data_IF_146793106589
#
_entry.id   IF_146793106589
#
_cell.length_a   1.000
_cell.length_b   1.000
_cell.length_c   1.000
_cell.angle_alpha   90.00
_cell.angle_beta   90.00
_cell.angle_gamma   90.00
#
_symmetry.space_group_name_H-M   'P 1'
#
loop_
_entity.id
_entity.type
_entity.pdbx_description
1 polymer ?
#
# COMPACT_ATOMS: atom_id res chain seq x y z
N UNK A 1 -7.25 38.74 40.03
CA UNK A 1 -8.24 38.43 41.19
C UNK A 1 -9.31 37.69 40.87
N UNK A 2 -10.16 38.27 39.82
CA UNK A 2 -11.21 37.55 39.27
C UNK A 2 -11.04 36.01 38.26
N UNK A 3 -9.69 35.92 37.67
CA UNK A 3 -9.44 34.41 37.37
C UNK A 3 -8.99 33.27 38.02
N UNK A 4 -8.58 33.56 39.48
CA UNK A 4 -8.18 33.10 40.42
C UNK A 4 -9.63 32.44 41.46
N UNK A 5 -10.07 33.89 41.46
CA UNK A 5 -11.52 33.18 42.36
C UNK A 5 -12.50 31.90 41.09
N UNK A 6 -12.48 32.13 40.15
CA UNK A 6 -13.50 31.76 39.18
C UNK A 6 -12.42 29.83 38.81
N UNK A 7 -11.38 29.56 38.92
CA UNK A 7 -10.58 28.73 39.31
C UNK A 7 -11.06 27.66 40.46
N UNK A 8 -11.03 28.65 41.26
CA UNK A 8 -11.27 27.71 42.58
C UNK A 8 -12.58 27.55 42.92
N UNK A 9 -13.73 28.49 42.50
CA UNK A 9 -15.03 27.94 42.22
C UNK A 9 -14.97 26.79 41.65
N UNK A 10 -14.66 26.82 40.16
CA UNK A 10 -15.03 25.39 39.82
C UNK A 10 -14.23 24.38 39.77
N UNK A 11 -12.89 24.69 40.36
CA UNK A 11 -12.62 22.97 41.08
C UNK A 11 -13.32 22.73 42.34
N UNK A 12 -13.82 23.25 43.17
CA UNK A 12 -14.85 23.14 44.35
C UNK A 12 -16.41 22.47 43.76
N UNK A 13 -16.72 23.07 42.63
CA UNK A 13 -17.89 22.66 42.10
C UNK A 13 -17.97 21.31 41.65
N UNK A 14 -16.83 20.95 40.87
CA UNK A 14 -16.20 19.38 40.16
C UNK A 14 -16.30 18.56 41.61
N UNK A 15 -15.52 18.70 42.51
CA UNK A 15 -15.75 17.81 43.63
C UNK A 15 -16.91 17.34 43.92
N UNK A 16 -18.42 18.15 43.92
CA UNK A 16 -19.50 17.73 44.64
C UNK A 16 -20.00 16.69 43.65
N UNK A 17 -19.90 16.56 42.49
CA UNK A 17 -20.34 15.62 41.49
C UNK A 17 -18.97 14.37 41.43
N UNK A 18 -18.80 13.57 42.05
CA UNK A 18 -17.09 13.41 41.74
C UNK A 18 -17.56 12.26 40.71
N UNK A 19 -18.83 11.29 40.97
CA UNK A 19 -18.96 10.36 39.64
C UNK A 19 -18.97 11.00 38.42
N UNK A 20 -19.26 12.32 37.87
CA UNK A 20 -20.23 13.11 36.80
C UNK A 20 -18.69 13.40 36.64
N UNK A 21 -17.94 14.17 37.26
CA UNK A 21 -17.05 14.75 36.90
C UNK A 21 -15.54 13.66 36.53
N UNK A 22 -15.23 12.48 37.06
CA UNK A 22 -14.84 11.35 36.72
C UNK A 22 -14.71 11.22 35.37
N UNK A 23 -15.70 10.46 34.85
CA UNK A 23 -16.43 9.99 33.66
C UNK A 23 -16.10 11.03 32.27
N UNK A 24 -16.23 12.17 32.68
CA UNK A 24 -15.86 13.21 31.51
C UNK A 24 -14.48 13.27 31.51
N UNK A 25 -14.05 13.68 32.74
CA UNK A 25 -12.55 13.67 32.65
C UNK A 25 -11.62 12.72 32.29
N UNK A 26 -12.55 11.28 32.78
CA UNK A 26 -11.55 10.12 31.82
C UNK A 26 -12.07 9.94 30.21
N UNK A 27 -13.17 10.40 29.82
CA UNK A 27 -13.50 10.35 28.38
C UNK A 27 -12.69 10.56 27.71
N UNK A 28 -12.08 11.71 27.78
CA UNK A 28 -11.37 12.78 26.95
C UNK A 28 -10.65 12.22 26.46
N UNK A 29 -9.12 12.18 27.47
CA UNK A 29 -8.12 11.03 27.06
C UNK A 29 -7.76 9.82 26.44
N UNK A 30 -9.25 8.77 27.15
CA UNK A 30 -9.58 7.81 26.03
C UNK A 30 -9.69 7.78 24.97
N UNK A 31 -10.69 8.94 24.61
CA UNK A 31 -11.42 9.52 23.35
C UNK A 31 -10.02 9.26 21.92
N UNK A 32 -9.12 10.33 22.62
CA UNK A 32 -7.92 11.16 22.21
C UNK A 32 -7.01 9.79 21.89
N UNK A 33 -7.09 9.12 22.39
CA UNK A 33 -6.26 7.70 22.50
C UNK A 33 -6.49 7.19 21.57
N UNK A 34 -7.84 6.75 21.24
CA UNK A 34 -8.24 5.73 20.41
C UNK A 34 -8.48 6.07 19.15
N UNK A 35 -8.50 7.88 18.74
CA UNK A 35 -8.13 8.08 17.51
C UNK A 35 -7.11 8.46 17.37
N UNK A 36 -6.33 8.90 17.98
CA UNK A 36 -4.52 8.63 17.76
C UNK A 36 -3.97 7.18 17.28
N UNK A 37 -4.44 6.26 17.73
CA UNK A 37 -4.34 4.95 17.42
C UNK A 37 -4.82 4.32 16.57
N UNK A 38 -6.04 4.82 15.74
CA UNK A 38 -6.44 4.48 14.52
C UNK A 38 -5.51 5.30 13.85
N UNK A 39 -5.38 6.53 13.96
CA UNK A 39 -4.56 7.36 12.60
C UNK A 39 -3.10 6.78 12.64
N UNK A 40 -2.95 6.88 13.44
CA UNK A 40 -1.12 5.84 13.54
C UNK A 40 -1.20 4.56 12.90
N UNK A 41 -1.75 3.65 13.18
CA UNK A 41 -2.41 2.35 12.41
C UNK A 41 -2.61 2.35 10.65
N UNK A 42 -3.56 3.37 10.75
CA UNK A 42 -3.91 3.67 9.48
C UNK A 42 -2.50 3.94 8.29
N UNK A 43 -2.04 5.41 8.83
CA UNK A 43 -0.71 5.66 8.28
C UNK A 43 0.21 4.45 8.33
N UNK A 44 0.45 3.65 9.27
CA UNK A 44 1.63 2.87 9.62
C UNK A 44 0.92 1.62 8.62
N UNK A 45 -0.09 1.29 8.52
CA UNK A 45 0.19 -0.18 7.32
C UNK A 45 -0.05 0.58 5.80
N UNK A 46 -0.36 2.01 5.61
CA UNK A 46 -0.07 2.36 4.22
C UNK A 46 1.39 2.88 3.52
N UNK A 47 2.08 3.12 5.01
CA UNK A 47 3.65 3.39 4.74
C UNK A 47 4.46 1.75 4.38
N UNK A 48 3.68 1.21 5.31
CA UNK A 48 4.51 -0.41 5.26
C UNK A 48 4.02 -1.03 3.86
N UNK A 49 2.99 -1.37 3.50
CA UNK A 49 2.46 -1.14 2.01
C UNK A 49 3.38 -0.58 0.78
N UNK A 50 3.36 0.91 1.22
CA UNK A 50 4.08 1.54 0.12
C UNK A 50 5.59 1.27 0.30
N UNK A 51 6.48 1.00 1.59
CA UNK A 51 7.85 0.53 1.32
C UNK A 51 7.70 -1.00 0.56
N UNK A 52 7.04 -1.96 0.37
CA UNK A 52 6.77 -2.93 0.08
C UNK A 52 6.63 -2.74 -1.70
N UNK A 53 5.74 -1.75 -1.87
CA UNK A 53 5.86 -1.91 -3.59
C UNK A 53 6.93 -0.78 -3.62
N UNK A 54 7.66 0.44 -3.27
CA UNK A 54 8.44 0.71 -3.02
C UNK A 54 9.81 -0.22 -3.62
N UNK A 55 9.97 -1.50 -3.03
CA UNK A 55 11.05 -2.33 -2.90
C UNK A 55 10.49 -3.21 -4.42
N UNK A 56 9.83 -3.35 -5.08
CA UNK A 56 9.02 -3.80 -6.23
C UNK A 56 9.82 -2.83 -7.22
N UNK A 57 9.79 -1.82 -7.03
CA UNK A 57 10.32 -0.08 -7.86
C UNK A 57 9.39 0.28 -8.64
N UNK A 58 8.86 1.21 -8.07
CA UNK A 58 8.06 2.67 -8.80
C UNK A 58 8.48 2.73 -10.10
N UNK A 59 7.59 2.26 -11.42
CA UNK A 59 8.07 2.10 -13.17
C UNK A 59 8.62 0.97 -13.25
N UNK A 60 7.94 -0.14 -13.32
CA UNK A 60 8.16 -1.76 -13.81
C UNK A 60 7.23 -1.57 -15.22
N UNK A 61 8.00 -1.91 -16.46
CA UNK A 61 7.46 -2.19 -17.36
C UNK A 61 7.62 -3.60 -18.04
N UNK A 62 6.22 -4.67 -17.33
CA UNK A 62 6.42 -5.92 -18.07
C UNK A 62 6.46 -6.32 -19.74
N UNK A 63 7.04 -6.64 -20.20
CA UNK A 63 6.93 -6.80 -21.87
C UNK A 63 7.12 -8.76 -22.11
N UNK A 64 5.64 -9.22 -22.34
CA UNK A 64 5.55 -10.84 -22.83
C UNK A 64 5.27 -11.33 -24.32
N UNK A 65 5.97 -11.45 -25.36
CA UNK A 65 5.69 -12.44 -26.78
C UNK A 65 4.26 -13.00 -26.29
N UNK A 66 3.32 -12.85 -27.17
CA UNK A 66 2.15 -13.37 -27.71
C UNK A 66 1.33 -12.91 -26.81
N UNK A 67 1.30 -12.37 -26.01
CA UNK A 67 -0.26 -12.01 -25.47
C UNK A 67 -1.11 -11.28 -26.25
N UNK A 68 -2.31 -11.46 -26.87
CA UNK A 68 -3.57 -11.57 -27.00
C UNK A 68 -3.85 -10.36 -25.96
N UNK A 69 -3.49 -8.31 -26.68
CA UNK A 69 -3.86 -7.38 -26.39
C UNK A 69 -5.14 -7.59 -26.84
N UNK A 70 -6.44 -7.66 -25.80
CA UNK A 70 -7.35 -7.70 -25.23
C UNK A 70 -8.50 -8.47 -27.05
N UNK A 71 -9.11 -9.40 -26.20
CA UNK A 71 -9.92 -10.28 -26.72
C UNK A 71 -10.05 -10.87 -28.31
N UNK A 72 -9.02 -11.39 -28.48
CA UNK A 72 -8.35 -12.05 -29.45
C UNK A 72 -8.44 -13.60 -29.39
N UNK A 73 -9.13 -14.69 -29.91
CA UNK A 73 -8.69 -16.13 -29.61
C UNK A 73 -7.78 -16.56 -30.49
N UNK A 74 -6.56 -15.63 -30.98
CA UNK A 74 -5.62 -15.61 -31.65
C UNK A 74 -4.52 -16.16 -31.35
N UNK A 75 -3.89 -16.87 -30.78
CA UNK A 75 -2.91 -17.53 -29.83
C UNK A 75 -1.44 -17.31 -30.94
N UNK A 76 -1.59 -16.56 -31.75
CA UNK A 76 -0.15 -16.48 -32.39
C UNK A 76 0.98 -16.30 -31.37
N UNK A 77 1.78 -17.18 -31.07
CA UNK A 77 3.22 -17.97 -30.23
C UNK A 77 3.96 -16.48 -31.18
N UNK A 78 4.21 -15.27 -30.80
CA UNK A 78 5.16 -14.30 -31.25
C UNK A 78 6.48 -14.95 -30.65
N UNK A 79 7.56 -15.31 -31.33
CA UNK A 79 9.01 -15.63 -31.17
C UNK A 79 9.67 -15.10 -29.84
N UNK A 80 9.80 -15.86 -28.87
CA UNK A 80 10.51 -15.60 -27.93
C UNK A 80 11.36 -14.31 -28.09
N UNK A 81 11.82 -13.07 -27.00
CA UNK A 81 12.67 -12.37 -27.05
C UNK A 81 14.07 -13.13 -26.99
N UNK A 82 15.10 -12.18 -27.99
CA UNK A 82 16.21 -13.10 -28.37
C UNK A 82 16.96 -11.72 -27.03
N UNK A 83 18.12 -12.29 -26.64
CA UNK A 83 18.80 -11.20 -25.49
C UNK A 83 19.38 -9.98 -26.73
N UNK A 84 19.18 -9.75 -27.83
CA UNK A 84 19.52 -8.85 -28.32
C UNK A 84 18.90 -7.54 -28.51
N UNK A 85 17.13 -8.14 -28.25
CA UNK A 85 16.43 -6.85 -28.19
C UNK A 85 16.75 -6.38 -26.98
N UNK A 86 16.92 -7.06 -25.54
CA UNK A 86 16.80 -6.76 -24.65
C UNK A 86 18.02 -5.38 -24.37
N UNK A 87 19.20 -5.89 -25.00
CA UNK A 87 20.44 -5.01 -25.42
C UNK A 87 20.23 -3.75 -25.65
N UNK A 88 19.24 -3.94 -27.07
CA UNK A 88 18.59 -2.77 -27.90
C UNK A 88 17.82 -1.88 -27.24
N UNK A 89 17.27 -2.69 -26.54
CA UNK A 89 15.88 -1.92 -25.88
C UNK A 89 17.06 -0.89 -24.71
N UNK A 90 18.28 -1.19 -23.45
CA UNK A 90 18.35 -0.76 -22.74
C UNK A 90 19.60 0.20 -23.69
N UNK A 91 19.93 0.19 -24.93
CA UNK A 91 20.51 1.12 -25.37
C UNK A 91 19.59 2.65 -26.14
N UNK A 92 18.38 1.94 -26.55
CA UNK A 92 17.98 3.25 -27.60
C UNK A 92 16.55 3.93 -26.51
N UNK A 93 16.14 3.25 -25.09
CA UNK A 93 15.03 4.01 -25.04
C UNK A 93 15.65 4.63 -23.61
N UNK A 94 15.08 6.13 -24.28
CA UNK A 94 15.58 7.41 -22.90
C UNK A 94 14.89 6.87 -21.44
N UNK A 95 15.08 6.76 -20.58
CA UNK A 95 14.74 6.70 -19.07
C UNK A 95 14.57 5.40 -18.45
N UNK A 96 14.85 4.40 -19.14
CA UNK A 96 15.06 2.77 -18.47
C UNK A 96 16.61 3.18 -17.70
N UNK A 97 15.88 2.50 -16.01
CA UNK A 97 17.13 3.12 -14.96
C UNK A 97 18.21 1.20 -15.06
N UNK A 98 17.26 0.29 -15.54
CA UNK A 98 17.84 -0.97 -15.88
C UNK A 98 16.82 -2.30 -16.90
N UNK A 99 17.15 -2.71 -17.16
CA UNK A 99 16.56 -4.03 -18.11
C UNK A 99 16.71 -4.93 -17.54
N UNK A 100 16.01 -5.90 -17.47
CA UNK A 100 16.28 -7.48 -16.96
C UNK A 100 15.88 -8.33 -17.70
N UNK A 101 16.12 -9.46 -18.43
CA UNK A 101 15.59 -10.91 -18.82
C UNK A 101 15.05 -11.55 -18.45
N UNK A 102 13.66 -11.88 -18.46
CA UNK A 102 13.18 -12.95 -17.29
C UNK A 102 13.02 -14.10 -18.42
N UNK A 103 13.69 -15.36 -18.06
CA UNK A 103 13.37 -16.51 -18.74
C UNK A 103 12.49 -17.43 -17.43
N UNK A 104 11.28 -17.59 -18.40
CA UNK A 104 10.23 -18.14 -17.82
C UNK A 104 10.12 -19.59 -19.10
N UNK A 105 10.54 -20.86 -18.89
CA UNK A 105 9.97 -21.68 -19.57
C UNK A 105 8.37 -21.68 -19.64
N UNK A 106 7.63 -22.06 -20.46
CA UNK A 106 6.19 -21.97 -20.88
C UNK A 106 6.00 -23.50 -21.01
N UNK A 107 5.07 -24.27 -19.55
CA UNK A 107 4.71 -25.44 -19.71
C UNK A 107 3.54 -25.43 -20.50
N UNK A 108 3.30 -26.36 -21.35
CA UNK A 108 2.60 -26.90 -21.96
C UNK A 108 1.79 -27.71 -21.54
N UNK A 109 0.84 -27.59 -20.19
CA UNK A 109 0.16 -28.79 -19.74
C UNK A 109 -1.37 -29.12 -21.05
N UNK A 110 -0.84 -29.77 -21.77
CA UNK A 110 -1.73 -30.79 -22.70
C UNK A 110 -2.65 -31.60 -21.74
N UNK A 111 -3.60 -31.40 -21.29
CA UNK A 111 -4.52 -32.25 -20.89
C UNK A 111 -5.16 -33.61 -21.74
N UNK A 112 -4.58 -34.56 -21.72
CA UNK A 112 -4.73 -35.81 -22.49
C UNK A 112 -6.10 -36.05 -22.41
N UNK A 113 -7.34 -35.38 -22.90
CA UNK A 113 -8.40 -36.59 -22.84
C UNK A 113 -8.87 -37.18 -23.62
N UNK A 114 -8.96 -38.64 -23.15
CA UNK A 114 -9.25 -38.95 -23.74
C UNK A 114 -9.63 -40.64 -23.07
N UNK A 115 -11.27 -40.87 -22.46
CA UNK A 115 -11.88 -42.06 -22.32
C UNK A 115 -11.96 -41.48 -20.43
#
# INVERSE_FOLDING_TARGET
MIVWQALALAARQMGKNPLRASLTCLGVPIGVAAVVAMVLLGRGATADVQRQLAGLGQNLLFVVPGQPAHGGATRDFAPPFALADATAIGGHVRGLRAVAAVTGAPVRVQRAGGT
#
